data_IF_137522833408
#
_entry.id   IF_137522833408
#
_cell.length_a   1.000
_cell.length_b   1.000
_cell.length_c   1.000
_cell.angle_alpha   90.00
_cell.angle_beta   90.00
_cell.angle_gamma   90.00
#
_symmetry.space_group_name_H-M   'P 1'
#
loop_
_entity.id
_entity.type
_entity.pdbx_description
1 polymer ?
#
# COMPACT_ATOMS: atom_id res chain seq x y z
N UNK A 1 5.91 14.72 -10.95
CA UNK A 1 5.00 13.14 -11.30
C UNK A 1 3.99 12.61 -10.82
N UNK A 2 2.80 11.83 -11.49
CA UNK A 2 1.76 11.37 -11.30
C UNK A 2 2.14 9.98 -10.07
N UNK A 3 1.86 10.57 -8.60
CA UNK A 3 2.28 8.85 -7.98
C UNK A 3 1.09 8.50 -7.58
N UNK A 4 0.64 7.18 -7.40
CA UNK A 4 -0.11 5.99 -6.75
C UNK A 4 0.47 6.06 -5.17
N UNK A 5 -0.13 6.04 -4.23
CA UNK A 5 0.44 5.88 -2.51
C UNK A 5 -0.98 5.11 -2.12
N UNK A 6 -0.56 3.35 -2.55
CA UNK A 6 -1.67 2.79 -1.97
C UNK A 6 -0.84 2.05 0.01
N UNK A 7 -2.35 1.91 0.05
CA UNK A 7 -2.42 1.58 1.85
C UNK A 7 -1.85 2.60 2.55
N UNK A 8 -2.21 4.10 1.89
CA UNK A 8 -1.16 5.46 2.83
C UNK A 8 -0.97 5.47 4.03
N UNK A 9 -1.58 5.12 4.94
CA UNK A 9 -2.27 5.43 6.49
C UNK A 9 -1.91 6.75 6.96
N UNK A 10 -1.06 7.36 7.83
CA UNK A 10 -0.89 8.63 7.74
C UNK A 10 -0.21 9.43 6.58
N UNK A 11 0.50 8.68 5.50
CA UNK A 11 1.44 9.45 4.70
C UNK A 11 3.23 9.48 5.60
N UNK A 12 3.28 8.74 6.30
CA UNK A 12 4.85 8.25 6.67
C UNK A 12 5.99 8.83 5.70
N UNK A 13 5.81 7.51 4.37
CA UNK A 13 6.61 7.97 3.12
C UNK A 13 6.17 9.25 2.69
N UNK A 14 5.00 9.93 2.23
CA UNK A 14 4.94 11.11 1.48
C UNK A 14 5.40 12.30 2.23
N UNK A 15 5.94 12.19 3.57
CA UNK A 15 6.87 13.19 4.16
C UNK A 15 8.30 13.07 3.22
N UNK A 16 9.00 12.62 2.66
CA UNK A 16 10.25 12.55 2.08
C UNK A 16 9.75 12.98 0.54
N UNK A 17 9.17 12.72 -0.14
CA UNK A 17 8.34 12.85 -1.45
C UNK A 17 8.34 14.65 -1.38
N UNK A 18 8.86 15.13 -2.93
CA UNK A 18 8.79 17.08 -2.95
C UNK A 18 7.06 17.08 -3.15
N UNK A 19 7.23 18.29 -2.70
CA UNK A 19 6.01 18.85 -2.32
C UNK A 19 5.32 19.44 -4.54
N UNK A 20 6.08 19.42 -5.55
CA UNK A 20 5.40 19.11 -6.87
C UNK A 20 4.89 18.01 -6.87
N UNK A 21 4.61 17.02 -6.32
CA UNK A 21 4.57 15.21 -6.82
C UNK A 21 2.74 15.75 -6.75
N UNK A 22 2.19 15.17 -7.74
CA UNK A 22 0.74 14.88 -8.19
C UNK A 22 0.40 13.58 -7.12
N UNK A 23 0.25 13.87 -6.44
CA UNK A 23 0.05 12.30 -5.35
C UNK A 23 -1.57 12.22 -5.51
N UNK A 24 -1.92 10.82 -5.43
CA UNK A 24 -3.17 9.94 -5.42
C UNK A 24 -2.97 8.93 -4.21
N UNK A 25 -3.57 9.17 -2.90
CA UNK A 25 -3.76 8.47 -1.54
C UNK A 25 -4.19 7.76 -1.41
N UNK A 26 -4.56 6.09 -1.39
CA UNK A 26 -5.43 5.28 -1.31
C UNK A 26 -5.67 4.87 0.31
N UNK A 27 -6.83 4.71 1.08
CA UNK A 27 -6.96 4.16 2.38
C UNK A 27 -8.36 4.36 2.63
N UNK A 28 -8.26 2.80 2.93
CA UNK A 28 -9.27 2.45 3.48
C UNK A 28 -10.20 2.63 4.71
N UNK A 29 -9.67 2.97 5.65
CA UNK A 29 -10.07 3.56 7.01
C UNK A 29 -10.52 5.21 6.61
N UNK A 30 -11.74 5.86 7.02
CA UNK A 30 -12.03 7.10 6.51
C UNK A 30 -11.76 7.90 7.64
N UNK A 31 -11.36 8.01 8.78
CA UNK A 31 -10.51 8.67 9.54
C UNK A 31 -9.05 8.29 9.80
N UNK A 32 -8.49 7.87 9.28
CA UNK A 32 -7.28 7.83 8.87
C UNK A 32 -6.70 8.28 7.62
N UNK A 33 -7.75 8.71 6.66
CA UNK A 33 -8.18 9.05 5.50
C UNK A 33 -7.55 10.71 5.87
N UNK A 34 -8.73 11.16 6.21
CA UNK A 34 -9.00 12.64 7.00
C UNK A 34 -7.59 12.94 7.78
N UNK A 35 -7.19 12.10 8.76
CA UNK A 35 -5.40 12.63 9.37
C UNK A 35 -4.42 12.53 8.13
N UNK A 36 -4.36 11.54 7.01
CA UNK A 36 -3.55 12.22 6.17
C UNK A 36 -3.34 13.28 5.32
N UNK A 37 -4.88 13.84 5.28
CA UNK A 37 -5.62 14.93 4.63
C UNK A 37 -5.02 16.24 5.64
N UNK A 38 -5.52 15.90 6.51
CA UNK A 38 -4.53 17.42 7.23
C UNK A 38 -3.00 17.79 7.27
N UNK A 39 -2.24 16.37 7.26
CA UNK A 39 -0.56 16.29 6.78
C UNK A 39 -0.64 16.87 5.46
N UNK A 40 -1.41 16.15 4.50
CA UNK A 40 -0.70 16.61 2.80
C UNK A 40 -2.85 17.61 2.63
N UNK A 41 -2.91 18.33 2.45
CA UNK A 41 -3.66 19.40 1.88
C UNK A 41 -3.66 19.29 0.47
N UNK A 42 -3.27 19.12 -0.03
CA UNK A 42 -2.79 19.40 -1.69
C UNK A 42 -3.22 17.68 -2.41
N UNK A 43 -2.87 16.66 -1.73
CA UNK A 43 -3.12 15.22 -2.17
C UNK A 43 -4.30 15.28 -2.10
N UNK A 44 -4.86 14.61 -3.30
CA UNK A 44 -5.97 13.61 -3.61
C UNK A 44 -6.10 12.09 -2.66
N UNK A 45 -6.91 12.62 -1.30
CA UNK A 45 -7.21 11.50 -0.82
C UNK A 45 -8.09 10.51 -1.59
N UNK A 46 -8.33 9.41 -1.90
CA UNK A 46 -9.64 8.48 -1.66
C UNK A 46 -9.65 7.51 -1.13
N UNK A 47 -11.30 7.11 -0.16
CA UNK A 47 -11.15 5.87 0.87
C UNK A 47 -12.01 5.09 0.21
N UNK A 48 -11.06 4.01 -0.41
CA UNK A 48 -11.12 2.92 -1.38
C UNK A 48 -10.47 1.38 -0.62
N UNK A 49 -10.90 0.43 -1.30
CA UNK A 49 -9.78 -0.56 -1.67
C UNK A 49 -8.57 -0.66 -2.41
N UNK A 50 -7.61 -0.26 -1.67
CA UNK A 50 -6.03 0.05 -2.24
C UNK A 50 -5.93 -1.36 -3.67
N UNK A 51 -5.80 -2.35 -3.16
CA UNK A 51 -5.47 -3.71 -3.75
C UNK A 51 -6.64 -3.61 -5.38
N UNK A 52 -7.92 -3.75 -5.38
CA UNK A 52 -9.08 -2.85 -6.28
C UNK A 52 -8.51 -2.04 -6.94
N UNK A 53 -8.12 -1.03 -6.44
CA UNK A 53 -7.93 0.75 -6.99
C UNK A 53 -6.66 0.30 -7.91
N UNK A 54 -5.47 -0.28 -7.76
CA UNK A 54 -4.53 -0.60 -8.19
C UNK A 54 -4.71 -1.20 -9.58
N UNK A 55 -5.53 -2.08 -9.31
CA UNK A 55 -6.08 -2.86 -10.53
C UNK A 55 -6.30 -2.90 -11.93
N UNK A 56 -7.40 -1.19 -11.48
CA UNK A 56 -7.93 -0.93 -12.36
C UNK A 56 -7.37 0.60 -12.75
N UNK A 57 -5.99 1.16 -11.92
CA UNK A 57 -5.98 2.97 -12.29
C UNK A 57 -4.74 2.42 -12.62
N UNK A 58 -3.89 1.66 -12.54
CA UNK A 58 -2.02 1.50 -12.56
C UNK A 58 -1.64 1.99 -13.42
N UNK A 59 -2.53 1.95 -14.98
CA UNK A 59 -1.85 3.04 -15.85
C UNK A 59 -2.00 4.73 -16.08
N UNK A 60 -2.27 5.26 -14.70
CA UNK A 60 -3.22 6.76 -15.01
C UNK A 60 -1.43 7.27 -13.81
N UNK A 61 -0.71 6.27 -13.82
CA UNK A 61 0.60 6.92 -13.08
C UNK A 61 2.11 6.52 -13.58
N UNK A 62 2.90 7.50 -12.79
CA UNK A 62 4.56 7.57 -13.57
C UNK A 62 4.82 6.48 -12.35
N UNK A 63 4.49 7.03 -11.30
CA UNK A 63 4.97 5.99 -10.04
C UNK A 63 3.95 4.90 -9.04
N UNK A 64 4.34 3.90 -8.48
CA UNK A 64 3.56 2.69 -8.03
C UNK A 64 4.34 3.11 -6.56
N UNK A 65 3.85 3.25 -5.05
CA UNK A 65 4.16 2.65 -3.99
C UNK A 65 2.90 2.06 -2.99
N UNK A 66 3.67 0.97 -2.61
CA UNK A 66 2.51 -0.20 -2.48
C UNK A 66 3.05 -0.91 -0.59
N UNK A 67 2.16 -0.17 0.40
CA UNK A 67 2.71 -1.29 1.27
C UNK A 67 1.45 -2.47 1.60
N UNK A 68 1.43 -2.87 1.45
CA UNK A 68 0.12 -3.70 1.46
C UNK A 68 0.08 -4.59 2.73
N UNK A 69 -1.20 -4.87 3.38
CA UNK A 69 -0.92 -5.76 5.18
C UNK A 69 -0.46 -7.14 4.62
N UNK A 70 0.49 -7.86 5.40
CA UNK A 70 1.16 -8.86 5.37
C UNK A 70 1.00 -9.92 6.52
N UNK A 71 -0.32 -10.23 7.37
CA UNK A 71 -0.44 -10.65 8.40
C UNK A 71 0.28 -11.88 8.75
N UNK A 72 -0.47 -12.73 7.46
CA UNK A 72 -0.12 -14.41 7.44
C UNK A 72 1.53 -14.77 7.11
N UNK A 73 2.39 -13.94 6.62
CA UNK A 73 3.75 -14.09 6.11
C UNK A 73 4.83 -13.68 6.74
N UNK A 74 4.44 -13.02 7.97
CA UNK A 74 5.26 -12.52 8.94
C UNK A 74 6.13 -13.56 9.69
N UNK A 75 7.30 -13.31 9.95
CA UNK A 75 7.74 -14.15 11.07
C UNK A 75 7.43 -14.35 12.45
N UNK A 76 7.09 -13.48 13.05
CA UNK A 76 5.90 -12.96 14.07
C UNK A 76 4.99 -14.01 14.31
N UNK A 77 4.15 -14.23 13.39
CA UNK A 77 3.63 -15.37 13.13
C UNK A 77 4.07 -16.54 13.09
N UNK A 78 4.83 -16.93 12.49
CA UNK A 78 5.43 -18.18 12.12
C UNK A 78 6.21 -18.65 13.13
N UNK A 79 6.92 -18.07 14.35
CA UNK A 79 7.41 -17.97 15.60
C UNK A 79 6.24 -18.34 16.73
N UNK A 80 6.56 -16.62 17.37
CA UNK A 80 5.93 -16.46 18.31
C UNK A 80 4.32 -17.03 18.60
N UNK A 81 3.40 -16.44 17.36
CA UNK A 81 2.07 -16.96 17.36
C UNK A 81 1.64 -17.92 17.25
N UNK A 82 2.27 -19.28 16.64
CA UNK A 82 1.65 -20.59 16.53
C UNK A 82 2.62 -21.12 18.13
N UNK A 83 3.35 -20.35 18.40
CA UNK A 83 3.47 -21.16 20.00
C UNK A 83 2.44 -21.10 20.89
N UNK A 84 1.83 -19.91 20.83
CA UNK A 84 0.66 -19.40 21.82
C UNK A 84 -0.54 -19.84 21.16
N UNK A 85 -0.46 -20.67 20.24
CA UNK A 85 -1.80 -21.86 20.14
C UNK A 85 -2.62 -21.08 18.47
N UNK A 86 -2.06 -20.12 17.96
CA UNK A 86 -2.58 -19.51 16.49
C UNK A 86 -2.86 -20.91 15.57
N UNK A 87 -3.75 -20.53 14.96
CA UNK A 87 -3.98 -22.35 13.80
C UNK A 87 -3.31 -21.31 12.54
N UNK A 88 -2.82 -22.66 11.83
CA UNK A 88 -2.04 -22.62 10.53
C UNK A 88 -3.04 -22.59 9.39
N UNK A 89 -2.69 -21.50 8.25
CA UNK A 89 -3.69 -20.72 7.71
C UNK A 89 -2.88 -20.45 6.25
N UNK A 90 -3.33 -20.28 5.46
CA UNK A 90 -2.78 -20.27 3.91
C UNK A 90 -2.53 -19.04 4.18
N UNK A 91 -1.04 -18.87 3.65
CA UNK A 91 -0.62 -17.63 2.93
C UNK A 91 -1.44 -16.23 2.44
N UNK A 92 -1.86 -15.37 2.71
CA UNK A 92 -2.74 -14.06 1.81
C UNK A 92 -1.14 -13.74 0.82
N UNK A 93 -1.94 -14.16 -0.04
CA UNK A 93 -1.14 -13.98 -1.28
C UNK A 93 -1.03 -12.31 -2.07
N UNK A 94 -1.86 -11.47 -1.54
CA UNK A 94 -2.07 -10.19 -2.13
C UNK A 94 -0.97 -9.29 -2.17
N UNK A 95 -0.10 -9.32 -0.89
CA UNK A 95 1.56 -8.66 -1.52
C UNK A 95 2.19 -9.39 -2.89
N UNK A 96 2.00 -10.46 -2.53
CA UNK A 96 2.61 -11.61 -3.73
C UNK A 96 1.96 -10.89 -5.65
N UNK A 97 0.53 -10.80 -5.20
CA UNK A 97 -0.40 -10.51 -6.39
C UNK A 97 -0.31 -8.87 -6.72
N UNK A 98 0.57 -8.24 -5.90
CA UNK A 98 0.66 -6.42 -5.93
C UNK A 98 2.24 -6.64 -6.84
N UNK A 99 3.05 -7.61 -6.52
CA UNK A 99 4.31 -7.52 -7.06
C UNK A 99 4.36 -8.08 -8.53
N UNK A 100 3.23 -9.35 -8.61
CA UNK A 100 3.52 -9.90 -9.67
C UNK A 100 2.79 -9.23 -11.07
N UNK A 101 1.63 -8.47 -10.19
CA UNK A 101 0.92 -7.38 -11.14
C UNK A 101 1.63 -5.83 -11.99
N UNK A 102 2.61 -5.91 -11.15
CA UNK A 102 3.79 -4.69 -10.91
C UNK A 102 4.38 -5.25 -11.94
N UNK A 103 4.75 -6.04 -11.48
CA UNK A 103 6.27 -6.19 -12.57
C UNK A 103 5.98 -7.12 -14.21
N UNK A 104 4.77 -7.58 -14.56
CA UNK A 104 4.07 -8.16 -15.30
C UNK A 104 3.90 -6.79 -16.21
N UNK A 105 3.08 -6.12 -15.54
CA UNK A 105 2.12 -5.18 -16.24
C UNK A 105 2.38 -4.11 -16.81
N UNK A 106 2.81 -3.18 -15.22
CA UNK A 106 3.14 -1.62 -14.77
C UNK A 106 4.47 -1.03 -15.97
N UNK A 107 4.74 0.06 -16.68
CA UNK A 107 5.57 0.33 -17.18
C UNK A 107 6.58 1.37 -16.42
N UNK A 108 5.80 2.00 -15.55
CA UNK A 108 6.27 2.79 -14.41
C UNK A 108 7.62 2.36 -13.55
N UNK A 109 7.85 3.09 -12.54
CA UNK A 109 8.64 2.99 -11.49
C UNK A 109 7.97 2.33 -10.57
N UNK A 110 8.18 1.34 -9.76
CA UNK A 110 7.26 0.69 -8.62
C UNK A 110 7.46 0.26 -7.05
N UNK A 111 7.31 0.61 -6.28
CA UNK A 111 8.02 -0.17 -4.84
C UNK A 111 7.30 -0.94 -4.01
N UNK A 112 7.50 -2.20 -3.42
CA UNK A 112 6.55 -2.73 -2.73
C UNK A 112 7.23 -2.95 -1.54
N UNK A 113 6.46 -2.18 -0.66
CA UNK A 113 7.65 -2.21 1.21
C UNK A 113 6.75 -3.34 2.16
N UNK A 114 7.40 -3.79 2.71
CA UNK A 114 6.72 -4.81 3.80
C UNK A 114 8.05 -5.04 5.05
N UNK A 115 7.31 -5.55 6.15
CA UNK A 115 8.12 -6.32 7.32
C UNK A 115 8.87 -7.88 6.41
N UNK A 116 10.09 -7.96 7.46
CA UNK A 116 10.09 -9.31 7.30
C UNK A 116 9.71 -10.32 7.60
#
# INVERSE_FOLDING_TARGET
>A
MKILNLYAGIGGNRKLWPAEHEVTAIENNKEIAEIYQDFFPNDKVIVTDAHQYLLKHYKEFDFIWSSPPCPTHSQLRKGLSMEYGAKAVYPDMKLYEEILFLQGYFKGKWVVENVI
#
